data_IF_319537209188
#
_entry.id   IF_319537209188
#
_cell.length_a   1.000
_cell.length_b   1.000
_cell.length_c   1.000
_cell.angle_alpha   90.00
_cell.angle_beta   90.00
_cell.angle_gamma   90.00
#
_symmetry.space_group_name_H-M   'P 1'
#
loop_
_entity.id
_entity.type
_entity.pdbx_description
1 polymer ?
#
# COMPACT_ATOMS: atom_id res chain seq x y z
N UNK A 1 12.28 -6.66 9.54
CA UNK A 1 11.96 -6.65 11.28
C UNK A 1 12.60 -5.07 11.16
N UNK A 2 13.88 -5.44 11.02
CA UNK A 2 15.05 -3.94 12.14
C UNK A 2 14.90 -2.37 11.34
N UNK A 3 14.58 -2.41 9.79
CA UNK A 3 13.77 -1.38 9.15
C UNK A 3 11.69 -0.74 9.80
N UNK A 4 11.44 -1.89 9.87
CA UNK A 4 10.09 -1.88 10.46
C UNK A 4 10.12 -1.65 11.92
N UNK A 5 11.02 -1.45 13.01
CA UNK A 5 11.06 -1.43 14.27
C UNK A 5 11.63 -0.13 14.74
N UNK A 6 12.63 0.43 13.46
CA UNK A 6 12.98 1.41 13.26
C UNK A 6 11.83 2.93 13.03
N UNK A 7 11.20 2.83 12.26
CA UNK A 7 9.80 3.59 11.81
C UNK A 7 9.04 3.58 12.52
N UNK A 8 8.47 2.34 13.70
CA UNK A 8 7.43 2.21 14.54
C UNK A 8 8.10 3.37 15.63
N UNK A 9 9.62 3.07 16.45
CA UNK A 9 10.15 3.70 17.26
C UNK A 9 9.90 5.23 17.09
N UNK A 10 10.49 5.28 16.06
CA UNK A 10 10.76 7.21 15.28
C UNK A 10 9.74 7.20 14.92
N UNK A 11 8.40 7.29 14.69
CA UNK A 11 7.23 7.96 14.48
C UNK A 11 7.07 8.38 13.09
N UNK A 12 7.47 7.38 11.58
CA UNK A 12 7.87 7.13 10.85
C UNK A 12 8.53 8.37 10.15
N UNK A 13 9.76 8.76 10.31
CA UNK A 13 10.75 9.91 9.61
C UNK A 13 11.62 9.51 9.03
N UNK A 14 12.10 10.19 8.18
CA UNK A 14 12.48 9.85 6.53
C UNK A 14 13.14 9.28 6.86
N UNK A 15 13.28 8.12 5.50
CA UNK A 15 13.98 7.07 5.48
C UNK A 15 15.38 7.09 5.76
N UNK A 16 16.38 8.58 5.07
CA UNK A 16 17.23 8.81 4.95
C UNK A 16 18.22 9.05 6.48
N UNK A 17 17.33 9.23 7.30
CA UNK A 17 17.92 9.41 8.36
C UNK A 17 17.75 7.73 9.58
N UNK A 18 17.13 6.82 8.87
CA UNK A 18 17.67 5.07 9.50
C UNK A 18 18.71 5.01 10.00
N UNK A 19 19.63 4.95 9.15
CA UNK A 19 21.41 4.28 9.65
C UNK A 19 21.47 5.31 10.60
N UNK A 20 21.60 6.59 11.18
CA UNK A 20 21.77 7.32 12.19
C UNK A 20 21.02 6.34 13.12
N UNK A 21 19.70 6.85 13.09
CA UNK A 21 18.70 6.63 14.00
C UNK A 21 19.39 4.79 14.95
N UNK A 22 19.45 4.37 14.11
CA UNK A 22 19.96 2.52 13.83
C UNK A 22 21.20 2.64 14.45
N UNK A 23 22.25 3.90 14.79
CA UNK A 23 23.69 3.55 15.27
C UNK A 23 23.49 4.27 16.41
N UNK A 24 22.73 4.96 16.94
CA UNK A 24 22.48 5.84 18.60
C UNK A 24 21.24 4.87 19.32
N UNK A 25 20.35 4.43 18.27
CA UNK A 25 19.57 3.23 19.18
C UNK A 25 19.67 1.26 19.80
N UNK A 26 19.22 1.30 20.71
CA UNK A 26 19.53 -0.03 21.30
C UNK A 26 19.44 -1.39 20.31
N UNK A 27 18.72 -1.20 19.12
CA UNK A 27 19.07 -2.09 17.91
C UNK A 27 20.04 -2.17 17.50
N UNK A 28 20.65 -1.20 17.43
CA UNK A 28 22.38 -1.25 16.82
C UNK A 28 23.18 -2.69 18.13
N UNK A 29 22.80 -3.03 19.34
CA UNK A 29 23.00 -3.75 19.97
C UNK A 29 22.51 -4.71 19.95
N UNK A 30 21.45 -4.89 19.66
CA UNK A 30 20.76 -6.23 19.41
C UNK A 30 20.86 -6.31 17.80
N UNK A 31 21.09 -5.89 17.40
CA UNK A 31 21.24 -6.38 15.30
C UNK A 31 22.50 -5.72 15.24
N UNK A 32 23.59 -6.08 15.30
CA UNK A 32 24.74 -5.32 15.01
C UNK A 32 25.28 -5.61 13.44
N UNK A 33 24.90 -6.93 13.13
CA UNK A 33 25.18 -7.46 11.80
C UNK A 33 23.93 -6.78 10.32
N UNK A 34 23.12 -6.17 11.13
CA UNK A 34 22.05 -5.25 10.39
C UNK A 34 22.74 -4.07 9.50
N UNK A 35 22.61 -4.18 8.24
CA UNK A 35 23.26 -2.75 7.66
C UNK A 35 21.61 -1.92 7.25
N UNK A 36 21.55 -0.52 7.28
CA UNK A 36 20.82 0.08 6.72
C UNK A 36 21.01 1.28 6.43
N UNK A 37 22.20 1.22 5.77
CA UNK A 37 22.64 2.12 4.85
C UNK A 37 22.04 2.26 3.45
N UNK A 38 21.65 3.55 2.96
CA UNK A 38 21.39 3.76 1.97
C UNK A 38 21.30 2.72 0.96
N UNK A 39 22.01 2.34 0.42
CA UNK A 39 22.22 0.64 -0.81
C UNK A 39 22.15 -0.27 -0.28
N UNK A 40 21.99 -0.89 1.23
CA UNK A 40 21.56 -1.93 1.82
C UNK A 40 19.90 -1.50 1.61
N UNK A 41 19.22 -0.62 1.85
CA UNK A 41 18.19 -0.12 2.12
C UNK A 41 17.33 -0.57 0.14
N UNK A 42 18.23 0.28 -0.86
CA UNK A 42 17.57 0.58 -1.95
C UNK A 42 17.64 -1.44 -2.90
N UNK A 43 19.08 -2.04 -2.39
CA UNK A 43 18.75 -3.36 -2.51
C UNK A 43 17.63 -4.32 -2.04
N UNK A 44 17.19 -4.09 -0.61
CA UNK A 44 15.85 -4.49 -0.03
C UNK A 44 14.51 -4.02 -0.78
N UNK A 45 14.27 -2.94 -0.76
CA UNK A 45 13.38 -2.52 -1.77
C UNK A 45 13.09 -3.08 -3.22
N UNK A 46 14.25 -2.83 -3.61
CA UNK A 46 14.44 -3.56 -5.30
C UNK A 46 13.82 -5.19 -4.90
N UNK A 47 14.46 -5.48 -4.43
CA UNK A 47 14.12 -7.10 -3.72
C UNK A 47 13.22 -7.32 -3.33
N UNK A 48 12.28 -6.70 -2.63
CA UNK A 48 10.97 -7.06 -2.26
C UNK A 48 9.96 -6.81 -3.54
N UNK A 49 10.00 -5.57 -4.22
CA UNK A 49 9.46 -5.52 -5.45
C UNK A 49 9.78 -6.36 -6.52
N UNK A 50 11.04 -6.96 -6.44
CA UNK A 50 11.25 -8.02 -7.83
C UNK A 50 10.57 -9.22 -7.48
N UNK A 51 10.67 -9.48 -5.88
CA UNK A 51 10.00 -10.84 -5.49
C UNK A 51 8.66 -10.46 -5.13
N UNK A 52 7.54 -10.09 -6.09
CA UNK A 52 6.67 -9.41 -5.33
C UNK A 52 5.40 -10.74 -5.12
N UNK A 53 6.00 -11.92 -4.85
CA UNK A 53 5.20 -13.21 -4.53
C UNK A 53 5.09 -13.11 -2.49
N UNK A 54 6.59 -12.09 -1.93
CA UNK A 54 6.49 -11.86 -0.49
C UNK A 54 5.74 -10.92 0.13
N UNK A 55 5.37 -9.57 -0.50
CA UNK A 55 4.22 -8.98 -0.17
C UNK A 55 3.19 -9.12 -0.59
N UNK A 56 2.55 -10.16 -1.78
CA UNK A 56 1.53 -10.43 -1.56
C UNK A 56 1.14 -11.64 -1.01
N UNK A 57 1.80 -12.15 -0.58
CA UNK A 57 1.34 -13.41 1.01
C UNK A 57 1.22 -12.92 1.63
N UNK A 58 1.82 -11.51 2.30
CA UNK A 58 1.79 -11.63 3.40
C UNK A 58 0.80 -10.50 3.61
N UNK A 59 0.04 -9.25 2.22
CA UNK A 59 -0.76 -8.89 2.37
C UNK A 59 -2.00 -9.88 2.34
N UNK A 60 -2.23 -10.71 1.73
CA UNK A 60 -3.04 -11.87 1.48
C UNK A 60 -3.35 -12.72 3.21
N UNK A 61 -2.25 -12.67 3.80
CA UNK A 61 -2.29 -13.26 5.50
C UNK A 61 -3.16 -13.11 6.20
N UNK A 62 -2.51 -10.74 6.19
CA UNK A 62 -3.45 -9.82 6.48
C UNK A 62 -5.11 -9.88 6.35
N UNK A 63 -5.36 -9.93 5.24
CA UNK A 63 -6.87 -10.09 4.91
C UNK A 63 -7.39 -11.96 5.38
N UNK A 64 -6.73 -12.75 4.94
CA UNK A 64 -7.39 -13.50 5.85
C UNK A 64 -7.44 -13.65 7.43
N UNK A 65 -7.04 -12.86 7.82
CA UNK A 65 -7.00 -12.90 9.28
C UNK A 65 -8.12 -11.86 9.78
N UNK A 66 -7.84 -10.64 8.93
CA UNK A 66 -9.12 -9.68 9.14
C UNK A 66 -10.70 -9.98 9.59
N UNK A 67 -11.17 -9.18 10.15
CA UNK A 67 -12.63 -8.85 11.19
C UNK A 67 -13.69 -9.28 9.76
N UNK A 68 -13.12 -8.97 8.45
CA UNK A 68 -13.97 -9.23 7.12
C UNK A 68 -14.80 -8.29 7.48
N UNK A 69 -14.17 -7.02 7.64
CA UNK A 69 -15.34 -5.85 7.73
C UNK A 69 -14.55 -5.11 7.27
N UNK A 70 -13.84 -4.56 5.73
CA UNK A 70 -13.16 -3.78 4.81
C UNK A 70 -13.07 -2.42 4.41
N UNK A 71 -13.28 -1.80 4.48
CA UNK A 71 -13.29 -0.20 4.02
C UNK A 71 -11.89 -0.24 2.49
N UNK A 72 -12.06 0.36 1.52
CA UNK A 72 -11.48 0.43 0.31
C UNK A 72 -11.42 2.01 -0.14
N UNK A 73 -10.76 3.06 -0.16
CA UNK A 73 -10.46 3.98 -0.54
C UNK A 73 -8.95 4.36 -1.56
N UNK A 74 -9.38 4.80 -2.10
CA UNK A 74 -8.48 5.23 -3.33
C UNK A 74 -7.66 6.93 -2.98
N UNK A 75 -6.23 6.78 -2.62
CA UNK A 75 -5.09 8.45 -2.48
C UNK A 75 -4.67 8.75 -3.40
N UNK A 76 -4.35 10.33 -4.03
CA UNK A 76 -3.75 10.34 -5.03
C UNK A 76 -2.42 11.18 -4.31
N UNK A 77 -1.27 10.47 -4.69
CA UNK A 77 0.26 10.91 -4.06
C UNK A 77 0.91 11.94 -5.36
N UNK A 78 0.71 13.46 -5.26
CA UNK A 78 1.54 14.28 -6.12
C UNK A 78 3.10 13.99 -6.30
N UNK A 79 3.55 13.73 -7.49
CA UNK A 79 4.88 13.44 -7.71
C UNK A 79 5.43 14.24 -8.41
N UNK A 80 6.92 14.42 -8.13
CA UNK A 80 7.51 15.52 -8.48
C UNK A 80 8.96 15.10 -9.17
N UNK A 81 8.99 13.77 -9.22
CA UNK A 81 10.23 12.89 -10.17
C UNK A 81 9.95 13.11 -11.34
N UNK A 82 10.98 13.22 -12.28
CA UNK A 82 10.63 12.97 -13.26
C UNK A 82 11.39 12.00 -14.44
N UNK A 83 11.11 10.49 -12.76
CA UNK A 83 11.29 9.16 -13.71
C UNK A 83 10.76 8.28 -13.13
N UNK A 84 9.48 8.60 -12.61
CA UNK A 84 8.55 7.86 -11.73
C UNK A 84 7.99 7.02 -12.72
N UNK A 85 7.77 5.75 -12.99
CA UNK A 85 7.06 4.79 -14.28
C UNK A 85 5.30 5.08 -13.82
N UNK A 86 4.81 5.18 -12.79
CA UNK A 86 3.71 5.24 -12.35
C UNK A 86 2.83 6.23 -12.14
N UNK A 87 3.98 7.37 -12.69
CA UNK A 87 3.91 9.18 -12.58
C UNK A 87 2.99 9.41 -13.99
N UNK A 88 1.71 10.10 -14.32
CA UNK A 88 0.69 10.64 -14.64
C UNK A 88 0.12 11.93 -14.45
N UNK A 89 -0.59 12.51 -15.19
CA UNK A 89 -1.53 13.81 -15.61
C UNK A 89 -3.27 12.92 -15.28
N UNK A 90 -3.34 13.06 -14.10
CA UNK A 90 -4.72 12.10 -13.94
C UNK A 90 -6.08 13.34 -13.64
N UNK A 91 -7.28 13.36 -13.25
CA UNK A 91 -8.32 14.28 -13.39
C UNK A 91 -7.76 15.40 -12.56
N UNK A 92 -7.30 14.81 -11.04
CA UNK A 92 -6.98 15.37 -9.58
C UNK A 92 -5.59 16.59 -10.23
N UNK A 93 -4.93 16.11 -10.91
CA UNK A 93 -3.76 16.43 -11.26
C UNK A 93 -3.70 17.72 -12.44
N UNK A 94 -4.63 17.79 -13.16
CA UNK A 94 -5.11 18.96 -13.72
C UNK A 94 -5.49 20.09 -12.83
N UNK A 95 -6.08 20.42 -12.27
CA UNK A 95 -6.48 21.05 -10.65
C UNK A 95 -4.75 21.45 -9.57
N UNK A 96 -4.10 20.19 -9.79
CA UNK A 96 -3.35 20.85 -8.96
C UNK A 96 -1.43 20.90 -9.89
N UNK A 97 -1.71 20.92 -11.25
CA UNK A 97 -0.65 21.45 -12.02
C UNK A 97 0.70 20.01 -11.92
N UNK A 98 0.54 18.77 -11.20
CA UNK A 98 1.72 18.07 -10.48
C UNK A 98 1.10 16.49 -11.20
N UNK A 99 1.53 15.87 -11.81
CA UNK A 99 2.08 14.54 -11.92
C UNK A 99 1.25 13.84 -10.52
N UNK A 100 0.92 13.11 -11.13
CA UNK A 100 0.34 12.20 -9.97
C UNK A 100 0.27 10.69 -9.78
N UNK A 101 0.21 10.04 -8.59
CA UNK A 101 0.33 8.06 -8.59
C UNK A 101 -0.90 8.06 -7.63
N UNK A 102 -1.67 7.18 -8.10
CA UNK A 102 -2.78 6.45 -7.48
C UNK A 102 -2.60 5.40 -6.39
N UNK A 103 -2.86 5.83 -5.31
CA UNK A 103 -2.57 4.99 -4.52
C UNK A 103 -3.96 3.78 -4.12
N UNK A 104 -4.20 3.12 -3.77
CA UNK A 104 -5.57 2.45 -3.27
C UNK A 104 -4.95 1.40 -2.06
N UNK A 105 -5.83 1.10 -0.94
CA UNK A 105 -5.67 0.68 -0.01
C UNK A 105 -6.87 0.07 0.52
N UNK A 106 -6.64 -1.09 1.02
CA UNK A 106 -7.81 -1.71 1.70
C UNK A 106 -7.74 -1.89 3.51
N UNK A 107 -7.89 -2.03 3.90
CA UNK A 107 -8.28 -1.27 5.40
C UNK A 107 -9.48 -1.88 6.13
N UNK A 108 -8.90 -2.74 7.30
CA UNK A 108 -9.85 -3.44 8.36
C UNK A 108 -10.63 -2.06 9.34
N UNK A 109 -11.68 -2.25 9.33
CA UNK A 109 -12.43 -1.43 9.82
C UNK A 109 -12.30 -1.28 11.57
N UNK A 110 -12.06 -2.47 11.91
CA UNK A 110 -12.14 -2.84 13.27
C UNK A 110 -10.88 -2.98 14.11
N UNK A 111 -10.09 -3.64 13.63
CA UNK A 111 -8.61 -3.82 13.90
C UNK A 111 -7.62 -2.66 13.51
N UNK A 112 -8.61 -1.79 12.81
CA UNK A 112 -7.38 -0.11 12.62
C UNK A 112 -6.28 -0.46 11.61
N UNK A 113 -6.03 -1.80 10.78
CA UNK A 113 -4.93 -2.13 10.25
C UNK A 113 -5.34 -2.04 8.74
N UNK A 114 -4.21 -1.62 8.05
CA UNK A 114 -3.96 -1.57 6.88
C UNK A 114 -3.89 -3.66 6.15
N UNK A 115 -4.73 -4.11 5.32
CA UNK A 115 -4.66 -5.42 4.77
C UNK A 115 -3.92 -5.40 3.65
N UNK A 116 -4.20 -4.43 2.72
CA UNK A 116 -3.39 -4.62 1.66
C UNK A 116 -3.44 -3.16 1.18
N UNK A 117 -2.34 -3.45 0.09
CA UNK A 117 -2.17 -1.78 -0.78
C UNK A 117 -1.35 -1.64 -2.13
N UNK A 118 -1.63 -1.15 -2.87
CA UNK A 118 -1.16 -1.19 -4.28
C UNK A 118 -0.91 0.17 -5.08
N UNK A 119 -0.02 0.40 -5.46
CA UNK A 119 -0.05 1.81 -6.68
C UNK A 119 -0.29 1.60 -7.73
N UNK A 120 -1.19 2.46 -8.87
CA UNK A 120 -1.10 2.46 -10.00
C UNK A 120 -1.11 3.61 -10.38
N UNK A 121 -0.94 3.98 -12.02
CA UNK A 121 -0.58 5.21 -12.90
C UNK A 121 -1.41 5.72 -12.48
N UNK A 122 -1.12 7.12 -12.26
CA UNK A 122 -1.61 7.86 -12.20
C UNK A 122 -3.25 8.76 -12.99
N UNK A 123 -2.64 8.38 -14.16
CA UNK A 123 -4.52 8.33 -14.74
C UNK A 123 -5.30 7.25 -15.06
N UNK A 124 -5.10 6.04 -14.28
CA UNK A 124 -5.89 5.15 -14.14
C UNK A 124 -7.41 5.69 -13.16
N UNK A 125 -8.65 5.31 -13.48
CA UNK A 125 -9.56 5.29 -12.78
C UNK A 125 -9.43 4.66 -11.47
N UNK A 126 -9.91 4.77 -10.40
CA UNK A 126 -10.29 4.55 -9.28
C UNK A 126 -10.56 3.19 -8.96
N UNK A 127 -11.80 2.87 -10.33
CA UNK A 127 -12.31 1.65 -10.71
C UNK A 127 -11.56 0.51 -11.21
N UNK A 128 -10.67 1.36 -11.79
CA UNK A 128 -9.56 -0.10 -13.01
C UNK A 128 -8.25 -0.34 -11.62
N UNK A 129 -8.07 0.65 -10.46
CA UNK A 129 -7.76 0.15 -9.61
C UNK A 129 -7.56 -0.69 -8.57
N UNK A 130 -9.32 -0.60 -8.34
CA UNK A 130 -10.32 -1.69 -7.41
C UNK A 130 -10.31 -3.06 -8.10
N UNK A 131 -10.72 -3.22 -9.52
CA UNK A 131 -10.53 -4.28 -10.25
C UNK A 131 -9.38 -5.00 -10.15
N UNK A 132 -8.42 -4.22 -10.51
CA UNK A 132 -6.55 -4.89 -10.27
C UNK A 132 -6.41 -5.75 -9.28
N UNK A 133 -6.86 -4.79 -7.94
CA UNK A 133 -6.59 -5.06 -6.34
C UNK A 133 -7.15 -6.45 -6.28
N UNK A 134 -8.60 -6.08 -6.74
CA UNK A 134 -9.06 -7.79 -6.41
C UNK A 134 -9.10 -8.92 -7.27
N UNK A 135 -7.65 -8.30 -8.25
CA UNK A 135 -7.72 -9.69 -9.37
C UNK A 135 -6.36 -9.99 -8.30
N UNK A 136 -5.75 -9.20 -7.90
CA UNK A 136 -4.51 -9.85 -6.95
C UNK A 136 -4.81 -10.83 -5.92
N UNK A 137 -5.86 -10.13 -5.13
CA UNK A 137 -6.34 -10.47 -3.66
C UNK A 137 -7.13 -10.87 -3.81
N UNK A 138 -7.82 -12.41 -2.94
CA UNK A 138 -8.58 -12.85 -2.17
C UNK A 138 -9.53 -12.59 -1.22
N UNK A 139 -10.55 -11.50 -1.50
CA UNK A 139 -11.87 -11.75 -0.79
C UNK A 139 -12.64 -12.02 -0.45
N UNK A 140 -13.20 -13.22 1.27
CA UNK A 140 -14.09 -14.03 1.19
C UNK A 140 -14.99 -13.58 2.36
N UNK A 141 -16.33 -14.00 2.07
CA UNK A 141 -16.71 -13.24 2.99
C UNK A 141 -16.69 -12.19 3.52
N UNK A 142 -16.89 -11.49 2.84
CA UNK A 142 -15.83 -9.67 3.14
C UNK A 142 -17.11 -8.95 3.02
N UNK A 143 -17.51 -7.88 4.08
CA UNK A 143 -18.34 -6.53 3.91
C UNK A 143 -17.22 -5.46 3.63
N UNK A 144 -17.89 -4.83 2.38
CA UNK A 144 -17.09 -3.66 2.22
C UNK A 144 -17.33 -2.56 2.27
N UNK A 145 -16.91 -1.59 2.89
CA UNK A 145 -17.31 -0.17 2.75
C UNK A 145 -16.63 0.73 1.52
N UNK A 146 -17.19 0.86 0.63
CA UNK A 146 -16.71 2.01 -0.34
C UNK A 146 -17.60 3.10 -0.58
N UNK A 147 -16.52 4.07 -1.24
CA UNK A 147 -17.40 5.61 -1.56
C UNK A 147 -18.18 5.12 -2.41
N UNK A 148 -19.03 6.65 -2.47
CA UNK A 148 -20.39 6.16 -3.66
C UNK A 148 -19.98 6.27 -5.32
N UNK A 149 -18.76 6.42 -5.18
CA UNK A 149 -18.24 6.64 -6.48
C UNK A 149 -18.22 5.09 -7.10
N UNK A 150 -17.87 4.11 -6.28
CA UNK A 150 -18.24 2.54 -6.43
C UNK A 150 -19.59 2.59 -7.24
N UNK A 151 -20.91 3.05 -7.71
CA UNK A 151 -22.68 2.47 -7.67
C UNK A 151 -22.81 2.39 -8.90
N UNK A 152 -21.91 1.64 -9.67
CA UNK A 152 -22.53 1.14 -10.73
C UNK A 152 -22.86 -0.39 -10.89
N UNK A 153 -23.61 -1.09 -11.69
CA UNK A 153 -23.43 -2.44 -11.96
C UNK A 153 -22.54 -2.97 -11.60
N UNK A 154 -21.48 -2.97 -12.58
CA UNK A 154 -20.31 -3.19 -12.48
C UNK A 154 -19.55 -3.23 -11.50
N UNK A 155 -19.71 -2.53 -10.61
CA UNK A 155 -18.96 -2.17 -9.47
C UNK A 155 -19.21 -3.05 -8.03
N UNK A 156 -21.01 -3.63 -8.08
CA UNK A 156 -21.43 -4.15 -7.25
C UNK A 156 -21.15 -5.46 -7.90
N UNK A 157 -21.15 -6.04 -9.25
CA UNK A 157 -20.46 -7.33 -9.15
C UNK A 157 -19.50 -7.32 -8.87
N UNK A 158 -18.17 -6.42 -8.48
CA UNK A 158 -16.98 -6.75 -8.33
C UNK A 158 -16.88 -7.13 -6.58
N UNK A 159 -17.58 -6.58 -6.05
CA UNK A 159 -17.94 -6.56 -4.62
C UNK A 159 -18.73 -7.79 -3.90
N UNK A 160 -19.92 -8.02 -4.87
CA UNK A 160 -20.78 -9.44 -4.43
C UNK A 160 -20.03 -10.40 -4.67
N UNK A 161 -19.15 -11.07 -5.53
CA UNK A 161 -18.22 -11.87 -5.62
C UNK A 161 -17.93 -13.35 -4.34
N UNK A 162 -17.93 -13.94 -3.91
CA UNK A 162 -16.95 -15.15 -2.72
C UNK A 162 -17.52 -14.67 -1.88
N UNK A 163 -19.05 -15.06 -1.63
CA UNK A 163 -20.02 -14.46 -0.32
C UNK A 163 -19.46 -12.77 0.09
N UNK A 164 -19.16 -12.29 -0.70
CA UNK A 164 -19.15 -10.68 0.01
C UNK A 164 -20.00 -9.83 -0.36
N UNK A 165 -20.49 -8.67 0.34
CA UNK A 165 -21.14 -8.21 0.73
C UNK A 165 -21.21 -6.43 0.68
N UNK A 166 -21.57 -5.38 0.23
CA UNK A 166 -21.22 -3.98 0.49
C UNK A 166 -22.50 -3.14 0.92
#
# INVERSE_FOLDING_TARGET
YTVASIFVAERFRHMKRIAEIQSTSVLSKWYPEVQVGKDALSTLYSNLGRYGSIPDKFQQSLIDNSSKKVAIDGHVIACSADSADLSAFGYKAKKLGTAQINWMTAYDVETKLPLCSEMFNGSDPDKTAAEAMFSRFQFKNTLFLVDRGFNTSKDKSLFSGSGNTY
#
